data_IF_490460249643
#
_entry.id   IF_490460249643
#
_cell.length_a   1.000
_cell.length_b   1.000
_cell.length_c   1.000
_cell.angle_alpha   90.00
_cell.angle_beta   90.00
_cell.angle_gamma   90.00
#
_symmetry.space_group_name_H-M   'P 1'
#
loop_
_entity.id
_entity.type
_entity.pdbx_description
1 polymer ?
#
# COMPACT_ATOMS: atom_id res chain seq x y z
N UNK A 1 -13.05 9.91 6.53
CA UNK A 1 -12.75 9.32 6.88
C UNK A 1 -13.93 8.45 7.57
N UNK A 2 -13.24 6.71 7.28
CA UNK A 2 -13.82 5.64 7.54
C UNK A 2 -14.31 5.65 9.56
N UNK A 3 -15.15 5.00 10.06
CA UNK A 3 -15.05 4.42 11.07
C UNK A 3 -14.70 3.43 11.57
N UNK A 4 -14.14 2.34 12.88
CA UNK A 4 -14.16 1.42 12.92
C UNK A 4 -15.13 0.07 12.68
N UNK A 5 -16.02 0.42 13.01
CA UNK A 5 -17.46 -0.30 12.55
C UNK A 5 -17.75 -0.13 10.95
N UNK A 6 -17.61 0.85 10.21
CA UNK A 6 -17.61 1.04 8.73
C UNK A 6 -16.68 0.17 8.01
N UNK A 7 -15.50 -0.46 8.46
CA UNK A 7 -14.22 -1.01 8.02
C UNK A 7 -14.58 -2.49 8.63
N UNK A 8 -15.14 -2.96 9.70
CA UNK A 8 -15.52 -4.23 10.22
C UNK A 8 -16.70 -4.77 9.14
N UNK A 9 -17.12 -3.80 8.58
CA UNK A 9 -18.20 -4.48 8.26
C UNK A 9 -17.69 -4.69 6.71
N UNK A 10 -16.92 -3.74 6.12
CA UNK A 10 -16.19 -4.03 4.92
C UNK A 10 -15.40 -5.23 4.78
N UNK A 11 -14.98 -5.39 6.07
CA UNK A 11 -13.61 -6.64 6.04
C UNK A 11 -14.66 -8.10 6.10
N UNK A 12 -15.63 -8.11 6.35
CA UNK A 12 -16.37 -9.32 5.94
C UNK A 12 -16.76 -9.86 5.11
N UNK A 13 -16.74 -8.88 3.77
CA UNK A 13 -17.71 -9.43 2.27
C UNK A 13 -15.68 -9.01 1.42
N UNK A 14 -15.33 -8.07 1.91
CA UNK A 14 -14.49 -7.63 0.66
C UNK A 14 -12.93 -7.50 1.64
N UNK A 15 -11.87 -7.40 0.31
CA UNK A 15 -10.82 -7.52 1.10
C UNK A 15 -10.06 -5.90 1.11
N UNK A 16 -9.17 -5.76 2.45
CA UNK A 16 -8.78 -4.08 2.44
C UNK A 16 -7.29 -4.71 1.37
N UNK A 17 -6.86 -3.91 0.16
CA UNK A 17 -5.73 -3.87 0.23
C UNK A 17 -4.76 -3.09 1.00
N UNK A 18 -3.57 -3.02 0.91
CA UNK A 18 -2.78 -1.88 1.41
C UNK A 18 -1.41 -1.79 -0.06
N UNK A 19 -0.69 -1.08 0.04
CA UNK A 19 0.45 -0.93 -0.34
C UNK A 19 1.81 0.53 0.32
N UNK A 20 2.80 -0.36 0.82
CA UNK A 20 3.61 0.03 0.93
C UNK A 20 4.64 0.37 0.02
N UNK A 21 5.15 1.73 -0.21
CA UNK A 21 6.49 2.20 -0.81
C UNK A 21 7.32 3.03 0.06
N UNK A 22 8.71 2.00 -0.21
CA UNK A 22 10.18 2.71 0.51
C UNK A 22 11.33 2.14 -0.11
N UNK A 23 12.23 2.77 -0.15
CA UNK A 23 13.48 2.48 -0.15
C UNK A 23 13.99 1.14 0.40
N UNK A 24 14.74 0.87 -0.28
CA UNK A 24 15.44 -0.40 -0.06
C UNK A 24 16.36 -0.13 1.49
N UNK A 25 15.80 -0.72 2.73
CA UNK A 25 16.61 -0.60 4.24
C UNK A 25 15.66 0.47 5.16
N UNK A 26 15.03 1.04 4.79
CA UNK A 26 13.76 1.95 5.06
C UNK A 26 12.73 1.27 5.93
N UNK A 27 12.92 -0.14 5.43
CA UNK A 27 11.57 -0.91 6.54
C UNK A 27 10.30 -0.78 6.26
N UNK A 28 9.99 -0.59 4.80
CA UNK A 28 8.18 -1.27 4.41
C UNK A 28 8.23 -2.51 4.52
N UNK A 29 8.66 -3.80 4.94
CA UNK A 29 8.69 -5.11 4.72
C UNK A 29 8.36 -5.35 6.48
N UNK A 30 8.88 -4.10 7.06
CA UNK A 30 8.06 -4.68 8.98
C UNK A 30 6.91 -3.72 9.03
N UNK A 31 6.85 -2.36 8.18
CA UNK A 31 5.55 -2.00 8.33
C UNK A 31 4.52 -2.93 7.66
N UNK A 32 4.47 -3.41 6.82
CA UNK A 32 3.66 -4.21 5.93
C UNK A 32 3.14 -5.79 7.20
N UNK A 33 4.30 -6.39 7.99
CA UNK A 33 4.34 -7.32 8.84
C UNK A 33 3.42 -6.66 9.88
N UNK A 34 3.93 -5.43 10.56
CA UNK A 34 3.04 -5.12 11.75
C UNK A 34 2.04 -5.11 11.33
N UNK A 35 1.48 -4.72 10.78
CA UNK A 35 0.02 -3.97 9.83
C UNK A 35 -0.91 -5.42 10.10
N UNK A 36 -0.22 -6.29 9.52
CA UNK A 36 -0.79 -8.11 9.56
C UNK A 36 -1.31 -8.43 11.22
N UNK A 37 0.15 -8.32 11.84
CA UNK A 37 0.46 -8.56 13.39
C UNK A 37 -1.04 -7.50 14.05
N UNK A 38 -1.23 -6.48 13.60
CA UNK A 38 -2.22 -5.67 14.17
C UNK A 38 -3.56 -6.17 14.30
N UNK A 39 -3.75 -6.56 12.87
CA UNK A 39 -5.38 -7.02 12.09
C UNK A 39 -5.79 -7.75 13.26
N UNK A 40 -7.35 -7.72 13.58
CA UNK A 40 -8.14 -8.78 14.30
C UNK A 40 -9.01 -9.11 13.17
N UNK A 41 -8.33 -9.88 12.13
CA UNK A 41 -8.43 -11.00 11.46
C UNK A 41 -7.68 -11.42 10.90
N UNK A 42 -7.95 -11.59 9.19
CA UNK A 42 -6.86 -12.62 8.63
C UNK A 42 -5.95 -11.64 7.46
N UNK A 43 -4.77 -12.01 7.98
CA UNK A 43 -3.72 -10.63 6.75
C UNK A 43 -2.75 -11.65 5.88
N UNK A 44 -2.66 -11.24 4.79
CA UNK A 44 -1.52 -12.15 4.24
C UNK A 44 -0.21 -10.24 3.90
N UNK A 45 0.63 -10.66 4.11
CA UNK A 45 1.40 -9.57 3.23
C UNK A 45 2.86 -9.92 2.20
N UNK A 46 3.06 -9.64 1.69
CA UNK A 46 4.28 -9.71 0.54
C UNK A 46 4.87 -8.95 0.42
N UNK A 47 5.96 -9.42 0.05
CA UNK A 47 7.08 -8.00 -0.45
C UNK A 47 7.38 -8.76 -2.04
N UNK A 48 7.43 -7.26 -2.63
CA UNK A 48 7.78 -7.44 -3.94
C UNK A 48 9.30 -7.30 -4.04
N UNK A 49 10.44 -8.32 -4.51
CA UNK A 49 11.77 -7.69 -4.27
C UNK A 49 12.13 -8.23 -5.88
N UNK A 50 12.91 -7.51 -6.13
CA UNK A 50 14.09 -7.44 -7.84
C UNK A 50 15.07 -7.99 -7.61
N UNK A 51 15.90 -7.44 -8.66
CA UNK A 51 17.61 -8.01 -8.49
C UNK A 51 17.69 -6.21 -7.40
N UNK A 52 16.94 -5.67 -6.81
CA UNK A 52 17.48 -3.99 -6.14
C UNK A 52 18.44 -4.48 -5.33
N UNK A 53 19.09 -3.40 -5.20
CA UNK A 53 20.08 -2.83 -4.76
C UNK A 53 20.01 -1.86 -3.40
N UNK A 54 20.32 -1.58 -2.38
CA UNK A 54 20.48 -1.01 -1.27
C UNK A 54 19.60 0.57 -1.94
N UNK A 55 19.13 1.33 -1.29
CA UNK A 55 18.51 2.45 -1.72
C UNK A 55 17.38 2.32 -3.12
N UNK A 56 17.59 1.50 -3.87
CA UNK A 56 15.94 0.98 -4.82
C UNK A 56 14.81 1.05 -4.16
N UNK A 57 14.01 1.58 -5.19
CA UNK A 57 12.60 1.29 -4.57
C UNK A 57 12.05 0.18 -4.40
N UNK A 58 11.73 0.34 -3.07
CA UNK A 58 10.90 -1.38 -2.82
C UNK A 58 9.77 -1.43 -2.81
N UNK A 59 8.65 -2.41 -2.91
CA UNK A 59 7.16 -2.50 -2.69
C UNK A 59 6.66 -3.35 -1.48
N UNK A 60 5.99 -3.41 -0.91
CA UNK A 60 4.80 -4.52 0.15
C UNK A 60 3.77 -4.11 0.27
N UNK A 61 2.88 -5.71 0.31
CA UNK A 61 1.54 -5.74 -0.27
C UNK A 61 0.85 -6.33 1.41
N UNK A 62 0.10 -5.56 1.33
CA UNK A 62 -0.33 -5.90 2.45
C UNK A 62 -2.69 -6.29 2.25
N UNK A 63 -2.97 -7.35 2.67
CA UNK A 63 -4.40 -7.84 2.09
C UNK A 63 -5.01 -8.55 3.64
N UNK A 64 -5.76 -7.61 3.95
CA UNK A 64 -6.55 -7.80 5.16
C UNK A 64 -8.26 -8.00 4.81
N UNK A 65 -8.74 -9.06 5.34
CA UNK A 65 -10.16 -9.35 5.65
C UNK A 65 -10.77 -10.32 7.18
N UNK A 66 -11.71 -9.80 7.34
CA UNK A 66 -12.58 -10.74 8.20
C UNK A 66 -12.76 -12.28 7.89
N UNK A 67 -12.82 -12.27 6.59
CA UNK A 67 -13.47 -13.60 5.98
C UNK A 67 -12.01 -14.20 5.30
N UNK A 68 -11.13 -15.49 5.75
CA UNK A 68 -10.37 -16.52 5.47
C UNK A 68 -9.83 -16.69 4.35
N UNK A 69 -11.34 -16.43 3.30
CA UNK A 69 -11.17 -17.50 1.94
C UNK A 69 -10.71 -16.48 1.06
N UNK A 70 -10.89 -15.18 1.17
CA UNK A 70 -10.69 -13.73 0.68
C UNK A 70 -9.05 -13.60 0.40
N UNK A 71 -8.33 -14.08 1.87
CA UNK A 71 -7.11 -13.88 2.04
C UNK A 71 -6.18 -15.28 1.71
N UNK A 72 -6.39 -15.76 0.93
CA UNK A 72 -6.02 -17.58 0.89
C UNK A 72 -4.97 -16.97 -0.36
N UNK A 73 -4.88 -16.43 -0.89
CA UNK A 73 -3.94 -16.22 -2.24
C UNK A 73 -3.02 -15.07 -1.95
N UNK A 74 -1.72 -15.83 -1.87
CA UNK A 74 -0.46 -15.34 -2.23
C UNK A 74 -0.21 -13.99 -3.83
N UNK A 75 -1.00 -13.17 -3.95
CA UNK A 75 -0.98 -12.27 -4.76
C UNK A 75 -1.07 -10.91 -4.97
N UNK A 76 -0.19 -9.84 -5.70
CA UNK A 76 0.36 -8.97 -5.61
C UNK A 76 -1.22 -8.05 -5.80
N UNK A 77 -0.95 -6.94 -4.62
CA UNK A 77 -2.00 -5.94 -4.89
C UNK A 77 -1.84 -4.85 -6.19
N UNK A 78 -2.85 -5.35 -6.83
CA UNK A 78 -2.99 -3.99 -8.18
C UNK A 78 -3.94 -3.17 -7.73
N UNK A 79 -4.64 -2.92 -6.83
CA UNK A 79 -5.93 -1.92 -6.00
C UNK A 79 -5.64 -1.53 -4.71
N UNK A 80 -4.71 -1.04 -4.62
CA UNK A 80 -4.47 -0.73 -3.23
C UNK A 80 -5.40 0.32 -2.77
N UNK A 81 -6.23 0.29 -1.65
CA UNK A 81 -7.40 1.43 -0.87
C UNK A 81 -6.30 2.34 0.07
N UNK A 82 -5.37 2.11 0.47
CA UNK A 82 -4.47 2.60 1.22
C UNK A 82 -2.79 3.05 0.71
N UNK A 83 -2.54 3.63 0.16
CA UNK A 83 -0.84 3.37 -0.32
C UNK A 83 -0.13 4.65 1.14
N UNK A 84 0.83 3.98 1.61
CA UNK A 84 2.30 4.66 2.35
C UNK A 84 3.34 5.11 1.55
N UNK A 85 3.86 5.91 1.50
CA UNK A 85 4.89 6.08 0.76
C UNK A 85 5.69 6.53 1.98
N UNK A 86 6.89 5.94 2.39
CA UNK A 86 8.21 6.13 3.65
C UNK A 86 9.08 7.17 2.92
N UNK A 87 9.04 7.62 1.99
CA UNK A 87 10.23 8.57 1.01
C UNK A 87 9.64 9.62 0.11
N UNK A 88 9.36 10.34 0.54
CA UNK A 88 8.51 11.47 -1.02
C UNK A 88 9.36 10.96 -2.30
N UNK A 89 10.80 10.90 -2.20
CA UNK A 89 11.25 11.27 -3.43
C UNK A 89 11.00 10.01 -4.03
N UNK A 90 10.25 9.22 -3.83
CA UNK A 90 9.37 8.07 -4.47
C UNK A 90 8.62 8.25 -5.10
N UNK A 91 7.49 9.92 -5.19
CA UNK A 91 6.84 10.45 -5.84
C UNK A 91 7.21 10.82 -7.18
N UNK A 92 8.49 11.09 -7.61
CA UNK A 92 9.16 11.69 -8.55
C UNK A 92 9.32 10.06 -9.56
N UNK A 93 9.80 9.14 -8.96
CA UNK A 93 10.70 7.74 -9.36
C UNK A 93 9.65 7.12 -10.59
N UNK A 94 8.31 6.79 -9.49
CA UNK A 94 7.81 5.32 -9.57
C UNK A 94 6.15 6.09 -9.53
N UNK A 95 5.00 5.81 -10.49
CA UNK A 95 3.78 5.90 -10.08
C UNK A 95 3.91 4.83 -8.77
N UNK A 96 3.38 5.53 -7.71
CA UNK A 96 3.10 5.70 -6.51
C UNK A 96 1.67 5.29 -6.27
N UNK A 97 0.91 5.84 -6.98
CA UNK A 97 -0.77 5.80 -6.96
C UNK A 97 -1.64 4.80 -7.94
N UNK A 98 -0.25 4.04 -8.69
CA UNK A 98 -0.97 2.97 -9.95
C UNK A 98 -2.01 2.19 -9.15
N UNK A 99 -3.25 2.28 -10.09
CA UNK A 99 -3.93 1.46 -9.63
C UNK A 99 -5.17 1.48 -8.68
N UNK A 100 -4.97 2.96 -7.80
CA UNK A 100 -5.51 3.17 -6.78
C UNK A 100 -6.99 3.58 -7.03
N UNK A 101 -8.21 3.10 -6.25
CA UNK A 101 -9.37 4.13 -6.82
C UNK A 101 -9.70 5.14 -6.80
N UNK A 102 -10.74 5.75 -6.54
CA UNK A 102 -11.18 7.04 -6.43
C UNK A 102 -11.47 7.08 -4.94
N UNK A 103 -11.17 8.09 -3.86
CA UNK A 103 -11.23 8.29 -3.07
C UNK A 103 -10.14 7.55 -1.91
N UNK A 104 -9.45 6.58 -2.66
CA UNK A 104 -8.05 6.32 -1.97
C UNK A 104 -7.57 7.00 -1.44
N UNK A 105 -6.67 6.49 -0.40
CA UNK A 105 -5.51 7.20 0.61
C UNK A 105 -4.14 6.85 0.31
N UNK A 106 -3.42 8.40 -0.08
CA UNK A 106 -2.29 8.58 -0.41
C UNK A 106 -1.91 8.87 0.78
N UNK A 107 -0.78 8.24 1.89
CA UNK A 107 0.15 8.64 3.06
C UNK A 107 1.91 8.72 2.72
N UNK A 108 1.86 10.09 2.92
CA UNK A 108 3.20 10.24 2.76
C UNK A 108 4.28 10.62 3.56
N UNK A 109 5.06 10.49 4.07
CA UNK A 109 6.05 10.85 4.37
C UNK A 109 6.72 12.09 3.83
N UNK A 110 6.44 13.50 4.52
CA UNK A 110 6.61 14.72 3.63
C UNK A 110 6.42 15.85 4.69
N UNK A 111 7.32 16.83 3.93
CA UNK A 111 6.88 17.99 4.56
C UNK A 111 6.14 19.47 3.51
N UNK A 112 6.15 18.43 2.51
CA UNK A 112 5.39 19.15 1.12
C UNK A 112 3.98 19.33 1.24
N UNK A 113 3.21 20.49 1.01
CA UNK A 113 1.43 20.45 0.86
C UNK A 113 1.20 19.47 -0.04
N UNK A 114 -0.48 19.60 0.18
CA UNK A 114 -0.94 18.92 -0.61
C UNK A 114 -1.04 19.27 -2.15
N UNK A 115 -1.32 20.01 -2.50
CA UNK A 115 -1.55 20.91 -3.77
C UNK A 115 0.05 20.24 -4.39
N UNK A 116 1.70 20.30 -4.11
CA UNK A 116 2.58 20.23 -4.95
C UNK A 116 2.35 18.34 -4.87
N UNK A 117 1.89 17.70 -3.75
CA UNK A 117 1.64 16.36 -4.42
C UNK A 117 0.84 15.86 -5.17
N UNK A 118 -0.19 16.29 -5.17
CA UNK A 118 -1.10 16.11 -6.45
C UNK A 118 -0.75 16.39 -7.82
N UNK A 119 0.61 17.55 -7.91
CA UNK A 119 1.08 18.02 -9.48
C UNK A 119 2.01 16.73 -9.27
N UNK A 120 2.42 16.30 -8.60
CA UNK A 120 3.64 15.15 -8.62
C UNK A 120 2.99 13.79 -9.38
N UNK A 121 2.22 13.55 -8.47
CA UNK A 121 1.17 12.54 -8.66
C UNK A 121 -0.14 12.32 -9.95
N UNK A 122 0.02 13.51 -10.36
CA UNK A 122 -1.22 13.78 -11.18
C UNK A 122 -2.47 13.18 -11.44
N UNK A 123 -3.26 13.31 -9.59
CA UNK A 123 -4.31 12.60 -9.60
C UNK A 123 -5.00 13.71 -8.51
N UNK A 124 -6.28 14.08 -8.18
CA UNK A 124 -6.97 15.22 -7.70
C UNK A 124 -8.43 14.66 -6.89
N UNK A 125 -8.38 12.93 -7.53
CA UNK A 125 -9.49 12.48 -6.53
C UNK A 125 -9.23 11.44 -5.62
N UNK A 126 -7.85 11.07 -5.02
CA UNK A 126 -7.83 10.83 -4.07
C UNK A 126 -7.26 11.61 -2.66
N UNK A 127 -7.75 11.03 -1.84
CA UNK A 127 -7.59 11.79 -0.69
C UNK A 127 -5.90 11.73 -0.02
N UNK A 128 -5.51 12.71 0.71
CA UNK A 128 -4.04 12.74 0.94
C UNK A 128 -4.06 12.56 2.52
N UNK A 129 -2.85 12.17 3.34
CA UNK A 129 -2.38 12.38 4.10
C UNK A 129 -0.70 12.80 4.16
N UNK A 130 -0.14 13.85 4.90
CA UNK A 130 0.99 13.71 5.34
C UNK A 130 1.96 14.00 6.73
N UNK A 131 2.47 13.60 6.57
CA UNK A 131 3.86 13.19 8.28
C UNK A 131 4.80 13.87 8.03
N UNK A 132 5.53 14.71 8.28
CA UNK A 132 7.11 15.03 8.84
C UNK A 132 7.77 13.60 10.07
N UNK A 133 7.56 12.27 9.57
CA UNK A 133 7.35 10.99 10.14
C UNK A 133 9.16 11.02 10.43
N UNK A 134 9.92 11.88 9.31
CA UNK A 134 11.54 12.05 9.83
C UNK A 134 11.77 12.38 10.91
N UNK A 135 10.82 13.67 11.12
CA UNK A 135 11.26 14.40 12.41
C UNK A 135 11.08 13.72 13.70
N UNK A 136 9.79 13.24 13.08
CA UNK A 136 9.65 12.45 15.00
C UNK A 136 10.57 11.55 15.03
N UNK A 137 11.08 10.47 13.93
CA UNK A 137 12.46 9.56 14.22
C UNK A 137 13.46 10.04 14.66
N UNK A 138 13.78 11.54 14.35
CA UNK A 138 14.80 11.75 14.70
C UNK A 138 14.45 12.08 16.64
N UNK A 139 13.41 12.68 16.94
CA UNK A 139 13.07 13.35 18.42
C UNK A 139 13.15 12.28 18.75
N UNK A 140 12.51 11.11 18.75
CA UNK A 140 11.61 10.57 19.47
C UNK A 140 12.83 8.84 19.39
N UNK A 141 12.79 8.53 18.62
CA UNK A 141 14.02 7.13 18.19
C UNK A 141 15.54 7.62 18.23
N UNK A 142 15.80 8.68 17.95
CA UNK A 142 17.26 9.18 17.53
C UNK A 142 18.11 8.49 16.46
N UNK A 143 17.10 7.71 15.55
CA UNK A 143 17.25 7.52 14.31
C UNK A 143 16.45 7.59 12.92
N UNK A 144 17.01 7.68 12.01
CA UNK A 144 15.82 7.79 10.99
C UNK A 144 15.35 6.55 10.82
N UNK A 145 14.37 6.22 11.58
CA UNK A 145 13.52 5.28 11.03
C UNK A 145 11.72 5.29 11.07
N UNK A 146 11.16 5.29 9.65
CA UNK A 146 9.79 5.94 9.58
C UNK A 146 8.77 4.99 9.68
N UNK A 147 9.35 3.79 9.38
CA UNK A 147 8.35 2.39 9.31
C UNK A 147 7.06 2.43 9.88
N UNK A 148 7.33 2.28 11.26
CA UNK A 148 6.62 2.26 12.31
C UNK A 148 6.04 4.02 12.38
N UNK A 149 6.38 4.77 12.36
CA UNK A 149 5.42 5.90 12.92
C UNK A 149 4.54 6.25 11.40
N UNK A 150 4.85 5.86 10.14
CA UNK A 150 3.59 5.99 9.39
C UNK A 150 2.82 5.05 9.58
N UNK A 151 2.83 3.65 10.27
CA UNK A 151 1.25 3.32 10.60
C UNK A 151 0.93 4.04 11.87
N UNK A 152 1.22 5.02 12.43
CA UNK A 152 0.43 6.01 12.66
C UNK A 152 -0.49 6.76 11.84
N UNK A 153 -0.37 7.28 10.91
CA UNK A 153 -0.81 8.18 9.96
C UNK A 153 -1.83 7.29 9.54
N UNK A 154 -1.67 5.59 8.87
CA UNK A 154 -2.47 4.44 8.75
C UNK A 154 -3.60 4.43 10.04
N UNK A 155 -3.22 4.45 10.74
CA UNK A 155 -4.56 4.16 11.72
C UNK A 155 -5.29 5.66 11.91
N UNK A 156 -5.19 6.63 11.95
CA UNK A 156 -5.35 7.94 11.48
C UNK A 156 -6.61 8.23 10.45
N UNK A 157 -6.19 7.74 9.60
CA UNK A 157 -7.08 7.84 8.16
C UNK A 157 -7.57 6.79 7.97
N UNK A 158 -7.58 5.40 8.30
CA UNK A 158 -8.35 3.99 7.96
C UNK A 158 -9.03 3.52 8.90
N UNK A 159 -8.53 3.55 10.77
CA UNK A 159 -8.90 3.29 11.38
C UNK A 159 -9.31 1.41 11.45
N UNK A 160 -8.26 0.80 10.44
CA UNK A 160 -8.35 -0.62 10.42
C UNK A 160 -7.65 -1.47 11.13
N UNK A 161 -6.73 -0.78 12.52
CA UNK A 161 -6.89 -1.37 13.77
C UNK A 161 -6.68 -0.25 14.55
N UNK A 162 -6.41 -0.38 16.13
CA UNK A 162 -6.82 0.72 17.08
C UNK A 162 -5.18 0.75 17.30
N UNK A 163 -4.38 1.83 18.27
CA UNK A 163 -3.61 2.26 18.87
C UNK A 163 -3.04 1.08 19.77
N UNK A 164 -3.63 0.70 20.52
CA UNK A 164 -3.83 -0.50 21.37
C UNK A 164 -3.19 -1.80 20.41
N UNK A 165 -4.19 -2.76 19.66
CA UNK A 165 -3.62 -3.59 18.65
C UNK A 165 -2.21 -2.84 17.76
N UNK A 166 -2.06 -2.32 17.44
CA UNK A 166 -0.95 -1.97 16.94
C UNK A 166 0.67 -1.90 18.25
N UNK A 167 0.20 -1.62 19.37
CA UNK A 167 0.79 -1.65 20.32
C UNK A 167 1.43 -3.02 20.57
N UNK A 168 0.50 -3.79 20.74
CA UNK A 168 0.88 -5.36 21.60
C UNK A 168 1.55 -5.92 20.03
N UNK A 169 1.37 -5.85 18.89
CA UNK A 169 2.01 -6.12 17.78
C UNK A 169 3.23 -5.41 18.01
N UNK A 170 3.42 -4.44 18.44
CA UNK A 170 5.35 -3.67 18.98
C UNK A 170 5.67 -4.42 19.66
N UNK A 171 4.99 -4.79 20.71
CA UNK A 171 5.51 -4.97 21.76
C UNK A 171 5.96 -6.83 21.97
N UNK A 172 4.89 -7.74 20.99
CA UNK A 172 5.52 -8.66 20.76
C UNK A 172 6.54 -8.58 20.02
N UNK A 173 7.32 -7.72 18.86
CA UNK A 173 8.20 -7.67 18.14
C UNK A 173 9.74 -7.16 18.73
N UNK A 174 8.79 -5.88 19.52
CA UNK A 174 10.38 -4.90 20.09
C UNK A 174 10.45 -4.97 21.41
N UNK A 175 11.40 -5.50 22.28
CA UNK A 175 11.71 -5.57 23.47
C UNK A 175 12.17 -4.20 24.66
N UNK A 176 11.45 -4.27 25.72
CA UNK A 176 12.02 -3.17 26.44
C UNK A 176 11.49 -1.66 25.83
N UNK A 177 12.37 -0.53 25.75
CA UNK A 177 12.73 0.51 25.98
C UNK A 177 12.24 1.05 24.40
N UNK A 178 12.62 0.33 23.62
CA UNK A 178 12.54 0.07 21.81
C UNK A 178 11.19 0.36 21.92
N UNK A 179 10.27 -0.84 22.23
CA UNK A 179 8.98 -0.53 21.71
C UNK A 179 8.34 0.62 22.48
N UNK A 180 8.15 0.75 23.77
CA UNK A 180 7.86 2.09 24.55
C UNK A 180 8.39 3.77 23.71
N UNK A 181 9.19 3.58 22.88
CA UNK A 181 9.47 4.34 22.14
C UNK A 181 8.57 4.92 20.59
N UNK A 182 8.88 3.72 20.12
CA UNK A 182 8.25 3.21 18.95
C UNK A 182 6.38 3.74 19.63
N UNK A 183 6.04 3.22 20.51
CA UNK A 183 4.73 3.65 20.45
C UNK A 183 4.57 4.95 20.96
N UNK A 184 5.43 5.67 21.36
CA UNK A 184 5.59 7.29 21.66
C UNK A 184 5.04 7.99 20.60
N UNK A 185 6.27 7.29 19.59
CA UNK A 185 6.30 7.72 17.63
C UNK A 185 4.92 7.63 16.87
N UNK A 186 4.31 6.91 17.23
CA UNK A 186 3.05 6.21 16.82
C UNK A 186 2.20 7.06 17.16
N UNK A 187 1.84 7.44 18.52
CA UNK A 187 0.92 8.30 19.07
C UNK A 187 1.53 9.88 18.33
N UNK A 188 2.12 10.18 18.30
CA UNK A 188 2.63 11.84 17.87
C UNK A 188 2.27 11.75 16.58
N UNK A 189 2.53 10.45 15.85
CA UNK A 189 2.49 10.40 14.32
C UNK A 189 0.72 10.70 13.89
N UNK A 190 -0.32 9.99 14.67
CA UNK A 190 -1.79 10.11 14.91
C UNK A 190 -2.22 11.27 15.26
N UNK A 191 -1.54 12.07 16.01
CA UNK A 191 -1.87 13.79 16.39
C UNK A 191 -1.60 14.83 14.86
N UNK A 192 -0.05 14.55 14.64
CA UNK A 192 0.76 15.24 14.10
C UNK A 192 0.21 14.81 12.29
N UNK A 193 -0.47 14.24 12.04
CA UNK A 193 -0.64 13.65 10.68
C UNK A 193 -2.09 14.80 9.98
N UNK A 194 -1.01 15.06 9.33
CA UNK A 194 -2.12 16.58 8.91
C UNK A 194 -2.91 15.78 7.47
N UNK A 195 -4.55 15.96 7.47
CA UNK A 195 -5.44 14.78 6.78
C UNK A 195 -5.99 15.94 5.28
N UNK A 196 -6.19 15.77 4.55
CA UNK A 196 -7.30 16.30 3.58
C UNK A 196 -7.58 15.02 2.68
N UNK A 197 -8.74 15.29 3.46
CA UNK A 197 -10.15 14.46 2.61
C UNK A 197 -11.03 15.17 2.20
N UNK A 198 -11.35 14.69 0.28
CA UNK A 198 -12.18 15.29 0.06
C UNK A 198 -13.82 14.53 0.16
N UNK A 199 -13.88 13.45 0.67
CA UNK A 199 -15.55 13.02 1.12
C UNK A 199 -16.04 12.17 0.11
N UNK A 200 -14.84 11.68 -0.43
CA UNK A 200 -15.15 10.48 -1.44
C UNK A 200 -15.08 9.12 -0.81
N UNK A 201 -15.80 8.49 -1.46
CA UNK A 201 -15.96 6.76 -0.92
C UNK A 201 -14.88 5.94 -1.47
N UNK A 202 -14.57 5.52 -0.96
CA UNK A 202 -13.69 4.01 -1.52
C UNK A 202 -14.55 2.82 -1.71
N UNK A 203 -14.39 2.60 -3.25
CA UNK A 203 -15.14 1.56 -3.48
C UNK A 203 -13.60 0.42 -3.11
N UNK A 204 -13.93 -0.31 -2.28
CA UNK A 204 -13.65 -1.93 -1.66
C UNK A 204 -13.85 -2.99 -2.84
N UNK A 205 -14.36 -3.21 -3.88
CA UNK A 205 -14.38 -3.98 -4.65
C UNK A 205 -13.97 -4.07 -6.14
N UNK A 206 -13.20 -2.87 -6.12
CA UNK A 206 -12.63 -2.85 -7.15
C UNK A 206 -11.46 -3.37 -6.91
N UNK A 207 -10.68 -4.94 -6.79
CA UNK A 207 -10.06 -5.37 -7.09
C UNK A 207 -9.11 -5.59 -8.70
N UNK A 208 -8.26 -4.05 -8.95
CA UNK A 208 -7.54 -3.69 -10.68
C UNK A 208 -7.11 -5.00 -11.18
N UNK A 209 -6.81 -6.30 -10.45
CA UNK A 209 -6.58 -7.64 -11.53
C UNK A 209 -7.08 -7.75 -13.03
N UNK A 210 -7.24 -7.14 -13.58
CA UNK A 210 -8.03 -7.34 -14.86
C UNK A 210 -7.99 -8.83 -15.18
N UNK A 211 -9.10 -9.62 -15.19
CA UNK A 211 -9.13 -10.90 -15.47
C UNK A 211 -8.59 -11.05 -16.77
N UNK A 212 -7.68 -12.41 -16.70
CA UNK A 212 -7.04 -13.15 -17.96
C UNK A 212 -8.08 -13.48 -19.04
N UNK A 213 -8.22 -12.40 -19.62
CA UNK A 213 -8.79 -12.53 -21.14
C UNK A 213 -8.04 -13.42 -22.13
N UNK A 214 -8.77 -14.66 -21.78
CA UNK A 214 -8.52 -16.16 -22.80
C UNK A 214 -8.63 -15.33 -24.09
N UNK A 215 -7.55 -15.91 -24.51
CA UNK A 215 -7.60 -15.19 -26.16
C UNK A 215 -8.81 -16.53 -26.66
N UNK A 216 -9.75 -15.94 -27.55
CA UNK A 216 -10.55 -17.43 -27.84
C UNK A 216 -9.83 -17.74 -29.73
N UNK A 217 -10.17 -18.90 -29.75
CA UNK A 217 -9.88 -19.55 -30.87
C UNK A 217 -10.22 -18.96 -32.06
N UNK A 218 -9.08 -18.19 -32.60
CA UNK A 218 -9.97 -17.52 -33.96
C UNK A 218 -9.01 -16.13 -33.91
N UNK A 219 -7.98 -15.64 -33.00
CA UNK A 219 -7.24 -14.22 -33.13
C UNK A 219 -6.13 -14.40 -33.76
N UNK A 220 -5.29 -13.71 -34.44
CA UNK A 220 -4.27 -13.93 -35.34
C UNK A 220 -2.93 -14.19 -34.52
N UNK A 221 -2.51 -15.38 -34.13
CA UNK A 221 -1.79 -15.28 -33.44
C UNK A 221 -1.97 -16.78 -33.07
N UNK A 222 -2.51 -17.62 -33.29
CA UNK A 222 -2.68 -19.23 -32.50
C UNK A 222 -2.74 -20.09 -34.20
N UNK A 223 -1.62 -20.19 -33.82
CA UNK A 223 -1.18 -21.48 -35.16
C UNK A 223 -1.50 -23.07 -34.41
N UNK A 224 -2.31 -23.92 -34.70
CA UNK A 224 -2.67 -25.51 -34.30
C UNK A 224 -1.54 -26.33 -33.32
N UNK A 225 -0.48 -25.63 -33.78
CA UNK A 225 0.56 -26.53 -33.15
C UNK A 225 1.93 -26.31 -31.82
N UNK A 226 1.62 -25.23 -31.37
CA UNK A 226 2.57 -24.92 -30.17
C UNK A 226 1.46 -24.60 -28.85
N UNK A 227 1.62 -26.52 -28.04
CA UNK A 227 1.19 -26.07 -27.08
C UNK A 227 2.01 -26.02 -25.33
N UNK A 228 2.96 -25.03 -25.93
CA UNK A 228 3.79 -24.79 -24.90
C UNK A 228 4.72 -23.54 -25.68
N UNK A 229 4.31 -22.57 -25.17
CA UNK A 229 4.89 -21.04 -25.71
C UNK A 229 4.17 -19.78 -24.77
N UNK A 230 4.69 -19.33 -24.35
CA UNK A 230 4.03 -17.62 -23.79
C UNK A 230 4.43 -16.59 -24.74
N UNK A 231 3.42 -16.39 -25.25
CA UNK A 231 4.09 -15.31 -27.08
C UNK A 231 3.36 -14.01 -25.95
N UNK A 232 4.44 -13.32 -26.83
CA UNK A 232 4.22 -11.52 -27.34
C UNK A 232 3.43 -11.24 -28.09
N UNK A 233 2.09 -10.72 -27.72
CA UNK A 233 1.46 -10.12 -28.60
C UNK A 233 1.54 -8.70 -29.17
N UNK A 234 1.30 -9.08 -31.08
CA UNK A 234 1.64 -7.69 -31.78
C UNK A 234 0.58 -6.66 -30.96
N UNK A 235 1.40 -4.88 -31.13
CA UNK A 235 0.58 -3.91 -30.09
C UNK A 235 -0.74 -3.60 -31.26
N UNK A 236 -0.35 -4.03 -32.59
CA UNK A 236 -1.19 -3.61 -33.51
C UNK A 236 -2.78 -4.40 -33.77
N UNK A 237 -3.06 -5.76 -32.57
CA UNK A 237 -3.90 -6.27 -32.71
C UNK A 237 -4.49 -6.64 -31.62
N UNK A 238 -3.91 -6.15 -30.36
CA UNK A 238 -4.37 -6.49 -28.63
C UNK A 238 -3.96 -5.12 -28.05
N UNK A 239 -4.74 -3.96 -28.13
CA UNK A 239 -4.47 -2.46 -27.53
C UNK A 239 -4.45 -2.96 -26.30
N UNK A 240 -4.17 -3.99 -25.89
CA UNK A 240 -4.17 -4.23 -24.25
C UNK A 240 -3.08 -5.30 -23.98
N UNK A 241 -1.69 -4.92 -24.02
CA UNK A 241 -0.49 -5.51 -23.85
C UNK A 241 -0.70 -5.45 -21.83
N UNK A 242 0.02 -6.30 -21.54
CA UNK A 242 0.94 -6.44 -20.00
C UNK A 242 1.18 -4.99 -19.39
N UNK A 243 1.74 -3.97 -20.96
CA UNK A 243 1.96 -2.93 -20.17
C UNK A 243 0.91 -1.38 -19.76
N UNK A 244 -0.17 -1.96 -19.95
CA UNK A 244 -1.72 -0.86 -19.37
C UNK A 244 -1.94 -1.37 -17.83
N UNK A 245 -1.31 -2.47 -17.36
CA UNK A 245 -1.35 -2.72 -15.60
C UNK A 245 -0.31 -1.70 -15.14
N UNK A 246 -0.41 -0.77 -14.70
CA UNK A 246 0.27 0.03 -14.26
C UNK A 246 0.22 -0.38 -13.03
N UNK A 247 1.41 -1.24 -12.72
CA UNK A 247 1.34 -2.04 -11.03
C UNK A 247 1.96 -1.17 -10.10
N UNK A 248 3.13 0.03 -11.00
CA UNK A 248 3.42 1.52 -9.57
C UNK A 248 4.95 0.90 -9.71
N UNK A 249 5.35 0.08 -10.35
CA UNK A 249 6.89 0.08 -10.26
C UNK A 249 7.67 -0.06 -11.51
N UNK A 250 7.15 -0.95 -12.48
CA UNK A 250 8.00 -1.35 -13.63
C UNK A 250 6.61 -1.54 -14.68
N UNK A 251 6.46 -0.69 -16.04
CA UNK A 251 5.60 -1.59 -17.00
C UNK A 251 4.91 -0.35 -16.84
#
# INVERSE_FOLDING_TARGET
MLTTEQIKEVTKDNVINLRFHARAGQGGVTASNLCVEAFMGYGVCQPKFGAERMGAPTESYVRLSSNKDLVRTNEQVYGPHFVAVLDETLLGDIDVTAGMPKGGWLIVNTVMDQISIQDLVKRKDINIATIDATRIALDILGRNITNTIILGSLIRVSQIFTLDELSDAIMRRFVGAIAGKNIAAIKQAIEDTCVYDLGLEIDFTLATKVRWQQISLGLPGYQDLDKRGVWYCNEDIIQIGSDQVNTGSWG
#
